data_IF_431839902653
#
_entry.id   IF_431839902653
#
_cell.length_a   1.000
_cell.length_b   1.000
_cell.length_c   1.000
_cell.angle_alpha   90.00
_cell.angle_beta   90.00
_cell.angle_gamma   90.00
#
_symmetry.space_group_name_H-M   'P 1'
#
loop_
_entity.id
_entity.type
_entity.pdbx_description
1 polymer ?
#
# COMPACT_ATOMS: atom_id res chain seq x y z
N UNK A 1 16.39 -5.25 23.47
CA UNK A 1 15.66 -4.29 22.26
C UNK A 1 14.86 -4.10 22.71
N UNK A 2 14.12 -2.54 21.62
CA UNK A 2 13.07 -1.82 22.06
C UNK A 2 11.75 -2.35 21.38
N UNK A 3 10.79 -2.50 22.03
CA UNK A 3 9.82 -3.15 22.31
C UNK A 3 8.85 -2.77 20.98
N UNK A 4 8.93 -3.02 19.83
CA UNK A 4 7.97 -2.65 18.42
C UNK A 4 6.81 -2.47 18.30
N UNK A 5 5.73 -1.68 17.73
CA UNK A 5 4.47 -1.39 18.20
C UNK A 5 3.88 -1.70 16.19
N UNK A 6 2.92 -2.05 16.19
CA UNK A 6 2.26 -1.58 14.96
C UNK A 6 0.64 -1.15 15.06
N UNK A 7 -0.13 -0.09 15.26
CA UNK A 7 -1.76 0.00 15.31
C UNK A 7 -1.95 0.17 13.75
N UNK A 8 -3.05 -0.70 13.18
CA UNK A 8 -4.10 -1.17 12.14
C UNK A 8 -4.87 -0.10 12.42
N UNK A 9 -5.44 0.81 11.58
CA UNK A 9 -6.72 1.48 11.93
C UNK A 9 -7.41 1.06 10.54
N UNK A 10 -8.66 0.35 11.20
CA UNK A 10 -9.48 -0.52 10.52
C UNK A 10 -9.18 -1.82 10.70
N UNK A 11 -10.58 -2.58 11.28
CA UNK A 11 -10.36 -4.20 11.51
C UNK A 11 -11.59 -4.35 10.93
N UNK A 12 -11.80 -3.99 9.38
CA UNK A 12 -11.98 -5.09 8.64
C UNK A 12 -11.43 -6.31 7.93
N UNK A 13 -11.97 -6.93 6.92
CA UNK A 13 -11.37 -8.27 6.50
C UNK A 13 -9.92 -7.81 5.65
N UNK A 14 -9.49 -7.02 5.50
CA UNK A 14 -8.11 -6.59 4.82
C UNK A 14 -7.28 -6.18 6.13
N UNK A 15 -7.71 -5.24 7.13
CA UNK A 15 -7.12 -4.81 8.38
C UNK A 15 -6.40 -5.99 8.82
N UNK A 16 -7.63 -7.30 9.90
CA UNK A 16 -7.18 -8.48 10.08
C UNK A 16 -6.46 -9.11 9.29
N UNK A 17 -6.49 -9.16 7.95
CA UNK A 17 -5.57 -10.57 7.70
C UNK A 17 -4.08 -10.01 7.44
N UNK A 18 -3.82 -8.93 7.25
CA UNK A 18 -2.63 -7.52 7.75
C UNK A 18 -2.12 -7.86 9.22
N UNK A 19 -2.95 -7.86 9.82
CA UNK A 19 -2.56 -8.13 11.49
C UNK A 19 -2.09 -9.63 11.18
N UNK A 20 -3.07 -10.64 10.82
CA UNK A 20 -2.56 -12.02 11.02
C UNK A 20 -1.08 -12.34 9.99
N UNK A 21 -0.84 -11.60 8.90
CA UNK A 21 0.17 -11.71 8.58
C UNK A 21 1.61 -11.39 8.96
N UNK A 22 1.17 -9.85 9.19
CA UNK A 22 2.60 -9.46 10.65
C UNK A 22 2.67 -10.29 11.85
N UNK A 23 1.59 -10.91 12.15
CA UNK A 23 1.88 -11.71 13.74
C UNK A 23 2.68 -12.96 13.58
N UNK A 24 2.35 -13.71 12.17
CA UNK A 24 2.81 -15.03 12.02
C UNK A 24 4.37 -14.60 11.41
N UNK A 25 4.65 -13.50 10.89
CA UNK A 25 6.19 -13.04 10.39
C UNK A 25 6.50 -12.92 11.57
N UNK A 26 6.44 -12.39 12.59
CA UNK A 26 6.21 -12.12 13.53
C UNK A 26 7.24 -10.70 13.79
N UNK A 27 6.82 -10.10 12.72
CA UNK A 27 7.59 -8.06 11.92
C UNK A 27 7.00 -7.49 13.72
N UNK A 28 6.58 -7.03 14.42
CA UNK A 28 6.55 -7.08 15.62
C UNK A 28 6.11 -7.31 17.03
N UNK A 29 6.54 -6.83 18.12
CA UNK A 29 5.98 -7.69 19.27
C UNK A 29 4.83 -7.29 19.81
N UNK A 30 3.95 -6.12 19.41
CA UNK A 30 2.78 -6.04 19.15
C UNK A 30 2.07 -5.07 18.40
N UNK A 31 0.78 -5.73 18.21
CA UNK A 31 -0.21 -5.63 16.66
C UNK A 31 -1.40 -4.92 17.58
N UNK A 32 -2.20 -3.73 17.25
CA UNK A 32 -3.12 -2.91 18.38
C UNK A 32 -4.42 -2.86 16.63
N UNK A 33 -5.20 -3.42 16.63
CA UNK A 33 -6.25 -3.36 16.07
C UNK A 33 -7.10 -2.41 16.92
N UNK A 34 -7.57 -1.20 15.72
CA UNK A 34 -8.85 -0.21 16.27
C UNK A 34 -9.25 -0.23 14.47
N UNK A 35 -10.97 -0.12 15.01
CA UNK A 35 -11.71 0.12 14.30
C UNK A 35 -13.04 1.26 15.07
N UNK A 36 -14.03 1.43 14.26
CA UNK A 36 -15.29 2.60 14.50
C UNK A 36 -16.17 1.56 15.34
N UNK A 37 -15.65 0.30 15.25
CA UNK A 37 -16.85 -0.81 15.88
C UNK A 37 -15.87 -1.17 17.05
N UNK A 38 -15.93 -0.89 18.38
CA UNK A 38 -14.87 -1.48 19.11
C UNK A 38 -14.71 -3.05 19.64
N UNK A 39 -15.69 -3.38 19.38
CA UNK A 39 -16.25 -5.07 19.65
C UNK A 39 -15.93 -5.72 18.71
N UNK A 40 -16.08 -5.34 17.03
CA UNK A 40 -15.32 -6.03 15.80
C UNK A 40 -14.19 -5.75 16.00
N UNK A 41 -12.86 -5.16 16.55
CA UNK A 41 -11.76 -4.82 16.65
C UNK A 41 -11.31 -5.68 17.61
N UNK A 42 -11.91 -6.08 18.53
CA UNK A 42 -11.96 -7.17 19.49
C UNK A 42 -12.28 -8.38 19.10
N UNK A 43 -13.09 -8.41 18.38
CA UNK A 43 -13.51 -9.87 18.21
C UNK A 43 -12.07 -10.64 16.81
N UNK A 44 -11.91 -9.70 16.15
CA UNK A 44 -10.79 -9.89 15.25
C UNK A 44 -9.27 -10.30 15.75
N UNK A 45 -8.93 -9.46 16.91
CA UNK A 45 -7.96 -9.48 17.65
C UNK A 45 -7.87 -10.74 18.40
N UNK A 46 -9.05 -11.29 18.97
CA UNK A 46 -9.17 -12.73 19.65
C UNK A 46 -8.44 -13.70 18.93
N UNK A 47 -9.24 -13.33 17.59
CA UNK A 47 -9.21 -14.96 16.48
C UNK A 47 -8.11 -14.80 15.92
N UNK A 48 -7.46 -13.73 15.86
CA UNK A 48 -6.07 -13.55 15.20
C UNK A 48 -4.73 -14.36 16.46
N UNK A 49 -5.24 -13.89 17.89
CA UNK A 49 -4.36 -14.26 18.76
C UNK A 49 -4.84 -15.86 18.85
N UNK A 50 -6.07 -16.35 18.68
CA UNK A 50 -6.03 -18.11 18.79
C UNK A 50 -5.20 -18.45 17.79
N UNK A 51 -5.25 -18.03 16.64
CA UNK A 51 -4.44 -18.71 15.55
C UNK A 51 -3.11 -18.63 15.35
N UNK A 52 -2.23 -17.60 16.83
CA UNK A 52 -0.99 -17.46 17.16
C UNK A 52 -0.63 -18.84 17.97
N UNK A 53 -1.31 -19.21 18.71
CA UNK A 53 -0.87 -20.20 20.12
C UNK A 53 -0.25 -21.19 19.54
N UNK A 54 0.37 -21.69 18.60
CA UNK A 54 1.26 -22.61 18.43
C UNK A 54 2.58 -21.35 17.62
N UNK A 55 2.20 -20.57 17.56
CA UNK A 55 3.54 -19.41 16.52
C UNK A 55 4.61 -19.66 17.42
N UNK A 56 6.09 -19.84 16.89
CA UNK A 56 7.41 -19.80 17.40
C UNK A 56 7.37 -18.51 17.86
N UNK A 57 6.89 -17.13 17.18
CA UNK A 57 7.23 -16.00 17.93
C UNK A 57 6.14 -15.62 19.12
N UNK A 58 6.75 -15.16 19.87
CA UNK A 58 5.33 -14.20 20.74
C UNK A 58 5.18 -12.77 19.92
N UNK A 59 4.10 -12.78 19.79
CA UNK A 59 2.99 -11.18 19.78
C UNK A 59 2.41 -11.35 20.08
N UNK A 60 2.21 -9.72 20.73
CA UNK A 60 0.35 -10.09 21.14
C UNK A 60 -0.11 -8.84 20.30
N UNK A 61 -1.66 -9.36 20.21
CA UNK A 61 -2.59 -8.77 19.20
C UNK A 61 -3.61 -8.87 20.27
N UNK A 62 -3.82 -6.87 19.98
CA UNK A 62 -4.92 -7.01 20.81
C UNK A 62 -6.14 -5.81 20.42
N UNK A 63 -7.33 -5.47 20.66
CA UNK A 63 -7.75 -3.84 20.27
C UNK A 63 -7.20 -2.95 20.98
N UNK A 64 -7.82 -1.66 20.85
CA UNK A 64 -6.80 -0.40 20.71
C UNK A 64 -8.00 0.46 20.64
N UNK A 65 -7.76 1.82 20.60
CA UNK A 65 -8.18 3.01 20.50
C UNK A 65 -7.38 4.11 19.79
N UNK A 66 -7.63 4.75 19.31
CA UNK A 66 -6.87 5.34 18.03
C UNK A 66 -5.15 6.11 18.72
N UNK A 67 -5.73 6.71 20.39
CA UNK A 67 -4.09 6.79 21.00
C UNK A 67 -3.31 6.05 21.27
N UNK A 68 -3.45 4.49 20.86
CA UNK A 68 -2.56 3.46 20.15
C UNK A 68 -1.80 4.00 19.36
N UNK A 69 -1.83 4.73 18.57
CA UNK A 69 -1.29 5.79 17.49
C UNK A 69 -0.30 6.30 17.74
N UNK A 70 0.08 7.11 18.77
CA UNK A 70 0.94 8.04 19.20
C UNK A 70 2.45 7.51 19.23
N UNK A 71 2.40 6.47 20.01
CA UNK A 71 3.90 5.81 20.38
C UNK A 71 4.12 4.53 19.11
N UNK A 72 2.98 3.82 18.47
CA UNK A 72 3.40 3.15 17.24
C UNK A 72 4.57 3.39 16.75
N UNK A 73 5.49 2.82 16.51
CA UNK A 73 6.46 2.32 15.01
C UNK A 73 5.90 2.51 13.93
N UNK A 74 4.80 1.72 13.25
CA UNK A 74 4.30 1.91 12.27
C UNK A 74 2.65 2.50 12.86
N UNK A 75 2.32 2.88 11.85
CA UNK A 75 0.43 3.22 11.85
C UNK A 75 0.19 2.33 10.30
N UNK A 76 -0.89 1.52 10.15
CA UNK A 76 -1.12 1.17 8.78
C UNK A 76 -2.84 1.72 9.15
N UNK A 77 -3.16 2.63 7.67
CA UNK A 77 -4.48 2.92 7.64
C UNK A 77 -4.83 1.75 6.37
N UNK A 78 -5.95 0.87 7.17
CA UNK A 78 -6.38 -0.21 6.24
C UNK A 78 -8.71 0.39 6.48
N UNK A 79 -8.33 1.33 6.76
CA UNK A 79 -10.19 1.54 6.39
C UNK A 79 -10.66 1.66 4.55
N UNK A 80 -11.64 1.18 4.56
CA UNK A 80 -12.58 1.09 3.59
C UNK A 80 -13.75 0.63 3.28
N UNK A 81 -14.64 0.72 2.63
CA UNK A 81 -16.29 -0.06 2.54
C UNK A 81 -15.87 -0.79 0.89
N UNK A 82 -16.40 -1.95 1.25
CA UNK A 82 -16.58 -2.68 -0.07
C UNK A 82 -17.29 -2.07 -1.33
N UNK A 83 -16.97 -1.97 -2.22
CA UNK A 83 -17.20 -1.36 -3.34
C UNK A 83 -18.82 -2.23 -3.63
N UNK A 84 -19.45 -1.37 -3.46
CA UNK A 84 -21.12 -1.85 -3.63
C UNK A 84 -21.38 -1.76 -5.38
N UNK A 85 -22.18 -2.67 -5.93
CA UNK A 85 -22.78 -3.16 -6.97
C UNK A 85 -23.68 -1.42 -7.88
N UNK A 86 -23.35 -0.81 -8.65
CA UNK A 86 -23.42 -0.05 -9.32
C UNK A 86 -22.36 1.04 -8.65
N UNK A 87 -21.71 1.35 -7.73
CA UNK A 87 -21.19 2.47 -7.80
C UNK A 87 -19.98 2.84 -8.49
N UNK A 88 -19.59 4.28 -9.01
CA UNK A 88 -18.88 4.98 -9.75
C UNK A 88 -17.46 5.30 -9.08
N UNK A 89 -16.51 5.08 -9.84
CA UNK A 89 -15.10 5.77 -9.40
C UNK A 89 -15.34 7.04 -8.57
N UNK A 90 -16.14 7.73 -8.63
CA UNK A 90 -16.61 9.30 -7.93
C UNK A 90 -17.12 9.36 -6.47
N UNK A 91 -17.93 8.00 -6.81
CA UNK A 91 -19.08 7.70 -5.46
C UNK A 91 -18.10 6.76 -4.79
N UNK A 92 -17.02 6.04 -5.06
CA UNK A 92 -15.19 5.83 -4.14
C UNK A 92 -14.89 7.00 -3.49
N UNK A 93 -14.64 7.78 -4.24
CA UNK A 93 -13.63 8.67 -3.80
C UNK A 93 -13.88 9.68 -3.01
N UNK A 94 -15.30 9.73 -2.77
CA UNK A 94 -16.44 10.92 -1.74
C UNK A 94 -16.42 9.99 -0.66
N UNK A 95 -16.43 8.99 -0.72
CA UNK A 95 -16.59 8.32 0.26
C UNK A 95 -15.29 7.67 1.21
N UNK A 96 -14.29 7.34 0.06
CA UNK A 96 -13.21 7.34 0.88
C UNK A 96 -12.25 9.22 1.54
N UNK A 97 -12.94 10.17 1.09
CA UNK A 97 -12.73 11.49 1.57
C UNK A 97 -13.43 12.16 2.84
N UNK A 98 -14.27 11.00 2.74
CA UNK A 98 -15.07 11.24 3.95
C UNK A 98 -14.75 11.01 4.94
N UNK A 99 -14.25 9.35 4.91
CA UNK A 99 -13.53 8.39 5.80
C UNK A 99 -12.12 9.03 6.20
N UNK A 100 -11.20 9.54 5.15
CA UNK A 100 -10.06 9.74 5.96
C UNK A 100 -10.43 11.43 6.44
N UNK A 101 -11.52 12.20 6.26
CA UNK A 101 -11.28 13.20 7.06
C UNK A 101 -11.82 13.18 8.66
N UNK A 102 -12.77 12.27 8.62
CA UNK A 102 -12.93 11.14 9.88
C UNK A 102 -11.79 10.61 10.78
N UNK A 103 -11.15 9.85 10.30
CA UNK A 103 -9.72 9.45 10.82
C UNK A 103 -9.04 10.65 10.99
N UNK A 104 -8.70 11.76 10.48
CA UNK A 104 -7.73 12.88 10.74
C UNK A 104 -8.24 13.33 12.10
N UNK A 105 -9.65 13.84 12.25
CA UNK A 105 -10.34 14.09 12.76
C UNK A 105 -9.95 13.15 14.79
N UNK A 106 -10.12 12.62 14.47
CA UNK A 106 -9.46 10.87 15.24
C UNK A 106 -8.16 11.26 15.91
N UNK A 107 -7.21 11.36 14.98
CA UNK A 107 -6.23 11.32 15.15
C UNK A 107 -5.28 12.79 15.73
N UNK A 108 -6.17 13.85 15.38
CA UNK A 108 -5.80 14.97 16.00
C UNK A 108 -5.33 15.49 16.93
N UNK A 109 -5.95 14.49 18.09
CA UNK A 109 -5.38 14.98 19.13
C UNK A 109 -4.15 14.49 19.67
N UNK A 110 -3.50 13.39 18.91
CA UNK A 110 -2.30 12.74 18.91
C UNK A 110 -1.13 12.67 18.40
N UNK A 111 -0.03 13.53 18.53
CA UNK A 111 1.37 13.70 18.20
C UNK A 111 1.59 11.96 17.42
N UNK A 112 1.89 11.79 16.23
CA UNK A 112 2.06 10.38 15.73
C UNK A 112 3.59 10.31 15.31
N UNK A 113 4.67 9.43 16.39
CA UNK A 113 5.84 9.42 16.12
C UNK A 113 6.45 8.20 15.53
N UNK A 114 5.64 7.41 14.75
CA UNK A 114 6.20 6.47 14.05
C UNK A 114 5.79 7.00 12.49
N UNK A 115 6.18 5.81 11.28
CA UNK A 115 5.60 5.45 9.96
C UNK A 115 4.61 5.56 10.13
N UNK A 116 3.54 6.59 8.93
CA UNK A 116 2.12 5.79 8.84
C UNK A 116 2.07 5.22 7.06
N UNK A 117 1.64 3.81 6.50
CA UNK A 117 1.19 3.61 5.27
C UNK A 117 -0.11 2.89 5.59
N UNK A 118 -0.51 3.70 4.32
CA UNK A 118 -1.54 3.58 3.78
C UNK A 118 -1.75 2.07 2.95
N UNK A 119 -2.66 1.51 3.01
CA UNK A 119 -3.23 0.61 2.16
C UNK A 119 -4.71 0.52 2.03
N UNK A 120 -5.15 1.75 1.95
CA UNK A 120 -6.52 1.87 1.57
C UNK A 120 -6.63 2.36 0.04
N UNK A 121 -7.47 1.66 -0.75
CA UNK A 121 -8.20 2.63 -1.97
C UNK A 121 -8.63 3.53 -1.99
N UNK A 122 -8.52 5.17 -2.84
CA UNK A 122 -7.74 4.86 -3.96
C UNK A 122 -6.30 5.33 -3.04
N UNK A 123 -4.95 4.16 -3.50
CA UNK A 123 -4.31 4.05 -3.09
C UNK A 123 -3.27 5.44 -2.85
N UNK A 124 -2.81 6.13 -4.02
CA UNK A 124 -1.95 7.33 -4.24
C UNK A 124 -3.01 8.59 -3.58
N UNK A 125 -4.14 8.57 -4.10
CA UNK A 125 -5.07 9.91 -3.29
C UNK A 125 -5.25 9.85 -1.87
N UNK A 126 -5.70 8.73 -1.11
CA UNK A 126 -5.29 8.39 0.17
C UNK A 126 -4.12 8.63 0.54
N UNK A 127 -2.98 8.06 0.52
CA UNK A 127 -1.77 8.60 0.55
C UNK A 127 -1.25 9.92 1.06
N UNK A 128 -1.77 10.47 -0.20
CA UNK A 128 -1.93 11.85 -0.29
C UNK A 128 -2.53 13.06 0.40
N UNK A 129 -3.98 12.22 0.97
CA UNK A 129 -4.84 13.10 1.46
C UNK A 129 -4.27 12.91 3.16
N UNK A 130 -3.66 11.60 3.70
CA UNK A 130 -3.10 11.44 4.66
C UNK A 130 -1.72 12.41 5.01
N UNK A 131 -1.29 12.82 4.19
CA UNK A 131 0.09 13.56 4.19
C UNK A 131 -0.15 14.92 4.73
N UNK A 132 -1.25 15.49 3.65
CA UNK A 132 -1.71 16.83 3.81
C UNK A 132 -2.06 17.26 5.41
N UNK A 133 -3.31 15.44 5.50
CA UNK A 133 -4.09 15.75 6.82
C UNK A 133 -3.11 15.90 8.26
N UNK A 134 -2.10 15.14 8.37
CA UNK A 134 -1.36 14.88 9.10
C UNK A 134 -0.12 16.02 9.41
N UNK A 135 0.46 16.43 8.76
CA UNK A 135 1.37 17.65 8.05
C UNK A 135 2.85 17.15 8.10
N UNK A 136 2.96 15.68 8.12
CA UNK A 136 3.99 14.71 8.47
C UNK A 136 5.07 15.07 7.19
N UNK A 137 6.30 14.94 7.09
CA UNK A 137 7.20 14.71 5.84
C UNK A 137 6.91 13.56 4.89
N UNK A 138 6.90 13.50 3.81
CA UNK A 138 6.62 12.55 2.77
C UNK A 138 7.81 10.94 3.05
N UNK A 139 8.49 11.65 4.19
CA UNK A 139 9.14 9.93 4.54
C UNK A 139 8.38 9.69 5.42
N UNK A 140 7.84 9.81 6.08
CA UNK A 140 7.30 8.99 6.72
C UNK A 140 5.58 8.60 6.51
N UNK A 141 4.96 9.45 5.68
CA UNK A 141 3.66 9.08 5.17
C UNK A 141 3.29 8.79 3.13
N UNK A 142 3.23 7.47 3.61
CA UNK A 142 2.77 6.90 2.15
C UNK A 142 2.32 5.53 1.97
N UNK A 143 1.93 5.59 0.75
CA UNK A 143 1.12 4.35 0.29
C UNK A 143 1.75 2.83 -0.20
N UNK A 144 1.04 2.11 0.12
CA UNK A 144 1.83 0.75 -0.18
C UNK A 144 1.90 0.75 -2.22
N UNK A 145 1.30 1.76 -2.64
CA UNK A 145 1.39 2.07 -4.17
C UNK A 145 1.27 0.65 -5.14
N UNK A 146 2.08 0.42 -5.86
CA UNK A 146 2.40 -0.50 -6.85
C UNK A 146 2.86 -2.11 -6.13
N UNK A 147 3.33 -2.10 -4.81
CA UNK A 147 3.70 -3.14 -4.19
C UNK A 147 3.09 -4.51 -4.42
N UNK A 148 1.92 -4.64 -4.45
CA UNK A 148 1.02 -5.66 -4.40
C UNK A 148 0.88 -5.59 -6.06
N UNK A 149 0.87 -4.63 -6.83
CA UNK A 149 0.95 -5.52 -8.53
C UNK A 149 2.21 -5.62 -9.05
N UNK A 150 3.84 -5.15 -8.31
CA UNK A 150 5.12 -5.65 -8.59
C UNK A 150 4.64 -7.07 -8.16
N UNK A 151 3.93 -7.73 -6.93
CA UNK A 151 4.23 -9.35 -6.19
C UNK A 151 3.39 -10.12 -7.66
N UNK A 152 2.28 -9.12 -8.36
CA UNK A 152 1.60 -9.88 -9.04
C UNK A 152 2.42 -10.14 -10.69
N UNK A 153 2.97 -9.20 -11.02
CA UNK A 153 3.89 -9.01 -12.14
C UNK A 153 5.00 -9.95 -11.51
N UNK A 154 5.44 -10.15 -10.74
CA UNK A 154 6.68 -11.44 -10.29
C UNK A 154 6.02 -12.91 -10.50
N UNK A 155 4.55 -12.98 -10.45
CA UNK A 155 3.60 -14.25 -10.18
C UNK A 155 3.71 -14.37 -11.74
N UNK A 156 3.23 -13.54 -12.54
CA UNK A 156 2.97 -13.50 -13.97
C UNK A 156 4.48 -13.98 -14.67
N UNK A 157 5.39 -13.23 -14.28
CA UNK A 157 6.79 -13.56 -15.19
C UNK A 157 7.31 -15.11 -15.06
N UNK A 158 6.91 -15.09 -13.57
CA UNK A 158 7.25 -16.57 -13.32
C UNK A 158 6.85 -17.75 -14.07
N UNK A 159 5.59 -17.60 -14.02
CA UNK A 159 4.38 -18.60 -14.79
C UNK A 159 4.72 -18.57 -16.03
N UNK A 160 5.49 -17.56 -16.78
CA UNK A 160 5.48 -17.33 -18.40
C UNK A 160 6.89 -17.46 -18.64
N UNK A 161 7.61 -17.70 -18.20
CA UNK A 161 9.15 -17.77 -17.97
C UNK A 161 9.69 -19.05 -17.72
N UNK A 162 9.17 -19.97 -16.52
CA UNK A 162 9.13 -21.32 -15.90
C UNK A 162 10.56 -20.72 -14.60
N UNK A 163 11.31 -19.55 -14.44
CA UNK A 163 11.64 -18.77 -14.23
C UNK A 163 11.21 -18.93 -11.86
N UNK A 164 12.30 -19.60 -11.09
CA UNK A 164 11.55 -18.86 -9.93
C UNK A 164 11.34 -17.86 -9.41
N UNK A 165 10.21 -17.23 -8.64
CA UNK A 165 10.19 -15.74 -8.04
C UNK A 165 11.17 -15.30 -7.59
N UNK A 166 11.82 -15.60 -7.00
CA UNK A 166 13.37 -15.20 -6.60
C UNK A 166 14.49 -14.78 -7.67
N UNK A 167 14.32 -15.45 -8.53
CA UNK A 167 15.11 -15.32 -9.58
C UNK A 167 14.45 -14.14 -10.65
N UNK A 168 14.13 -13.09 -10.26
CA UNK A 168 12.66 -12.40 -11.33
C UNK A 168 12.91 -11.17 -10.43
N UNK A 169 13.72 -9.88 -11.05
CA UNK A 169 13.43 -9.06 -10.60
C UNK A 169 12.80 -7.70 -11.96
N UNK A 170 11.54 -7.27 -11.19
CA UNK A 170 10.74 -6.47 -11.94
C UNK A 170 10.27 -5.50 -10.83
N UNK A 171 9.67 -5.03 -11.56
CA UNK A 171 8.78 -3.40 -10.65
C UNK A 171 7.57 -3.05 -11.58
N UNK A 172 6.33 -3.21 -10.98
CA UNK A 172 5.15 -1.95 -11.65
C UNK A 172 5.35 -0.57 -10.89
N UNK A 173 5.43 0.42 -11.84
CA UNK A 173 5.17 1.97 -11.35
C UNK A 173 4.38 2.85 -11.92
N UNK A 174 3.85 3.81 -11.39
CA UNK A 174 2.59 4.85 -11.78
C UNK A 174 1.33 4.69 -10.65
N UNK A 175 0.39 4.70 -11.03
CA UNK A 175 -0.98 4.56 -10.26
C UNK A 175 -0.98 3.25 -9.88
N UNK A 176 -1.69 3.30 -8.69
CA UNK A 176 -1.92 1.54 -8.21
C UNK A 176 -3.18 1.67 -9.12
N UNK A 177 -3.49 1.16 -10.47
CA UNK A 177 -4.71 1.33 -11.12
C UNK A 177 -4.14 0.83 -12.33
N UNK A 178 -5.19 1.28 -13.73
CA UNK A 178 -5.54 1.11 -15.16
C UNK A 178 -4.57 1.57 -15.84
N UNK A 179 -3.90 2.53 -15.17
CA UNK A 179 -2.39 3.53 -15.80
C UNK A 179 -1.33 3.34 -15.32
N UNK A 180 -0.97 1.86 -14.56
CA UNK A 180 0.09 1.47 -13.73
C UNK A 180 1.14 0.68 -15.45
N UNK A 181 2.62 1.10 -14.82
CA UNK A 181 3.54 0.94 -15.60
C UNK A 181 4.22 -0.32 -15.59
N UNK A 182 5.12 -0.92 -16.38
CA UNK A 182 5.62 -1.91 -16.30
C UNK A 182 7.53 -1.33 -16.76
N UNK A 183 8.38 -0.79 -16.26
CA UNK A 183 9.91 -0.72 -17.07
C UNK A 183 10.43 -1.76 -17.47
N UNK A 184 10.19 -2.30 -18.60
CA UNK A 184 10.36 -3.56 -19.29
C UNK A 184 12.26 -3.43 -19.75
N UNK A 185 12.88 -2.07 -19.41
CA UNK A 185 13.80 -1.97 -19.56
C UNK A 185 14.36 -2.65 -18.44
N UNK A 186 13.98 -2.45 -17.39
CA UNK A 186 14.27 -2.74 -16.14
C UNK A 186 14.54 -4.01 -15.18
N UNK A 187 13.31 -4.95 -16.24
CA UNK A 187 13.20 -6.17 -15.79
C UNK A 187 14.50 -6.76 -15.99
N UNK A 188 14.67 -7.81 -15.33
CA UNK A 188 15.90 -9.07 -15.29
C UNK A 188 14.64 -10.23 -15.00
N UNK A 189 15.33 -11.37 -15.31
CA UNK A 189 15.05 -12.76 -15.38
C UNK A 189 16.23 -14.03 -15.49
N UNK A 190 16.73 -14.09 -14.69
CA UNK A 190 17.60 -14.96 -14.32
C UNK A 190 18.89 -14.43 -13.91
N UNK A 191 19.05 -12.65 -14.28
CA UNK A 191 20.25 -11.74 -14.26
C UNK A 191 20.20 -11.40 -15.81
N UNK A 192 18.95 -12.17 -16.45
CA UNK A 192 19.06 -11.65 -18.30
C UNK A 192 18.35 -10.29 -18.30
N UNK A 193 18.23 -9.57 -19.47
CA UNK A 193 17.20 -8.31 -19.60
C UNK A 193 15.92 -9.55 -20.18
N UNK A 194 14.95 -8.28 -20.04
CA UNK A 194 13.85 -9.15 -20.69
C UNK A 194 14.04 -9.54 -22.19
N UNK A 195 14.56 -8.90 -22.82
CA UNK A 195 14.59 -9.24 -24.15
C UNK A 195 15.54 -10.19 -24.32
N UNK A 196 16.46 -10.99 -24.18
CA UNK A 196 16.85 -12.51 -23.93
C UNK A 196 15.71 -13.76 -23.97
N UNK A 197 14.52 -12.87 -23.70
CA UNK A 197 13.18 -14.05 -23.93
C UNK A 197 12.53 -13.52 -24.84
N UNK A 198 12.24 -13.92 -26.44
CA UNK A 198 11.69 -13.46 -27.33
C UNK A 198 9.93 -13.90 -27.08
N UNK A 199 9.91 -14.96 -26.37
CA UNK A 199 8.20 -15.67 -26.46
C UNK A 199 7.75 -15.43 -25.05
N UNK A 200 8.64 -13.92 -24.48
CA UNK A 200 7.49 -13.59 -23.68
C UNK A 200 7.06 -11.59 -24.59
N UNK A 201 5.46 -12.00 -24.46
CA UNK A 201 4.59 -11.01 -24.45
C UNK A 201 4.31 -9.62 -23.49
N UNK A 202 4.85 -8.96 -23.74
CA UNK A 202 5.46 -7.46 -22.98
C UNK A 202 3.44 -6.96 -22.57
N UNK A 203 2.53 -6.60 -23.95
CA UNK A 203 1.20 -6.55 -23.51
C UNK A 203 0.29 -6.85 -22.62
N UNK A 204 0.44 -8.42 -22.98
CA UNK A 204 0.04 -9.84 -22.07
C UNK A 204 0.04 -9.31 -20.94
N UNK A 205 1.66 -9.59 -20.83
CA UNK A 205 1.96 -9.19 -19.34
C UNK A 205 1.74 -8.47 -18.16
N UNK A 206 1.82 -7.20 -19.33
CA UNK A 206 1.25 -5.61 -18.42
C UNK A 206 -0.56 -5.59 -18.21
N UNK A 207 -1.30 -6.33 -19.22
CA UNK A 207 -2.78 -6.08 -18.74
C UNK A 207 -3.00 -7.51 -17.96
N UNK A 208 -2.78 -8.89 -18.02
CA UNK A 208 -2.87 -9.74 -16.92
C UNK A 208 -2.48 -8.76 -15.25
N UNK A 209 -1.48 -8.23 -15.16
CA UNK A 209 -0.95 -7.56 -14.05
C UNK A 209 -1.85 -6.72 -13.86
N UNK A 210 -2.42 -5.62 -14.30
CA UNK A 210 -3.47 -4.76 -14.56
C UNK A 210 -5.17 -5.42 -13.93
N UNK A 211 -5.30 -6.85 -14.66
CA UNK A 211 -6.29 -7.07 -14.65
C UNK A 211 -6.18 -8.11 -12.93
N UNK A 212 -5.32 -8.75 -12.59
CA UNK A 212 -5.38 -10.05 -11.42
C UNK A 212 -5.91 -9.46 -10.38
N UNK A 213 -6.42 -8.02 -9.91
CA UNK A 213 -6.94 -7.50 -9.06
C UNK A 213 -8.76 -7.84 -8.93
N UNK A 214 -9.06 -7.23 -10.42
CA UNK A 214 -10.43 -7.31 -10.06
C UNK A 214 -10.55 -8.97 -10.49
N UNK A 215 -9.77 -10.07 -10.95
CA UNK A 215 -10.71 -11.23 -11.42
C UNK A 215 -10.32 -11.81 -9.62
N UNK A 216 -9.39 -11.53 -8.77
CA UNK A 216 -9.59 -12.02 -7.37
C UNK A 216 -10.93 -11.26 -6.82
N UNK A 217 -11.59 -10.15 -6.83
CA UNK A 217 -12.49 -9.82 -6.27
C UNK A 217 -13.87 -10.02 -7.21
N UNK A 218 -13.75 -10.69 -8.54
CA UNK A 218 -14.82 -11.45 -9.51
C UNK A 218 -15.01 -12.99 -8.41
N UNK A 219 -13.95 -12.97 -8.20
CA UNK A 219 -13.79 -14.45 -7.47
C UNK A 219 -14.04 -14.37 -6.50
N UNK A 220 -13.93 -13.94 -5.32
CA UNK A 220 -14.19 -13.98 -4.21
C UNK A 220 -14.59 -12.97 -3.13
N UNK A 221 -14.89 -11.70 -3.50
CA UNK A 221 -15.41 -10.55 -2.93
C UNK A 221 -14.39 -9.12 -2.65
N UNK A 222 -13.03 -9.87 -2.15
CA UNK A 222 -11.72 -9.26 -1.99
C UNK A 222 -10.52 -9.39 -2.10
N UNK A 223 -9.73 -8.93 -2.26
CA UNK A 223 -8.24 -9.16 -2.09
C UNK A 223 -7.63 -9.03 -0.58
N UNK A 224 -7.03 -9.62 0.02
CA UNK A 224 -6.76 -9.61 1.43
C UNK A 224 -5.27 -10.14 1.90
N UNK A 225 -5.19 -11.57 1.17
CA UNK A 225 -4.11 -11.93 1.27
C UNK A 225 -2.47 -12.11 0.78
N UNK A 226 -2.76 -11.39 -0.50
CA UNK A 226 -1.82 -10.52 -1.32
C UNK A 226 -1.18 -9.60 -0.44
N UNK A 227 -2.26 -8.29 -0.11
CA UNK A 227 -1.51 -7.03 0.78
C UNK A 227 -1.20 -7.54 1.59
N UNK A 228 -1.70 -8.55 2.91
CA UNK A 228 -1.52 -9.05 4.34
C UNK A 228 0.13 -8.92 3.91
N UNK A 229 0.34 -10.14 2.96
CA UNK A 229 2.22 -10.51 3.06
C UNK A 229 2.88 -9.52 2.35
N UNK A 230 2.50 -8.60 1.49
CA UNK A 230 3.21 -7.14 0.65
C UNK A 230 3.26 -6.27 2.12
N UNK A 231 2.97 -6.04 3.13
CA UNK A 231 2.54 -5.35 3.98
C UNK A 231 2.82 -5.53 4.66
N UNK A 232 3.25 -6.83 5.11
CA UNK A 232 3.93 -7.95 6.43
C UNK A 232 5.97 -7.91 5.79
N UNK A 233 6.01 -7.71 4.76
CA UNK A 233 7.63 -7.42 4.16
C UNK A 233 7.69 -5.93 4.71
N UNK A 234 7.20 -5.54 3.85
CA UNK A 234 7.37 -3.73 3.84
C UNK A 234 7.89 -3.43 5.57
N UNK A 235 6.54 -3.98 6.46
CA UNK A 235 6.56 -3.26 7.76
C UNK A 235 7.94 -3.68 8.81
N UNK A 236 8.29 -5.37 8.43
CA UNK A 236 9.46 -6.19 8.68
C UNK A 236 10.75 -5.21 8.52
N UNK A 237 10.73 -4.55 7.10
CA UNK A 237 12.14 -4.10 6.50
C UNK A 237 12.27 -2.86 6.65
N UNK A 238 10.76 -1.96 7.27
CA UNK A 238 11.12 -0.76 7.95
C UNK A 238 11.92 -0.89 9.89
N UNK A 239 11.03 -1.93 10.95
CA UNK A 239 11.45 -1.99 11.91
C UNK A 239 13.04 -2.86 11.90
N UNK A 240 13.52 -3.75 11.12
CA UNK A 240 14.76 -4.40 11.02
C UNK A 240 15.74 -3.11 10.25
N UNK A 241 15.12 -2.61 9.42
CA UNK A 241 16.21 -1.40 9.21
C UNK A 241 16.84 -2.26 7.82
N UNK A 242 15.86 -2.79 7.10
CA UNK A 242 16.94 -3.84 5.69
C UNK A 242 17.36 -3.09 4.75
N UNK A 243 16.68 -1.71 4.20
CA UNK A 243 17.22 -0.70 3.21
C UNK A 243 16.60 -1.47 1.83
N UNK A 244 15.93 -2.47 2.19
CA UNK A 244 15.33 -2.95 0.84
C UNK A 244 14.26 -1.67 -0.01
N UNK A 245 14.78 -1.87 -1.33
CA UNK A 245 13.94 -1.19 -2.54
C UNK A 245 12.17 -1.35 -2.50
N UNK A 246 11.21 -0.76 -2.42
CA UNK A 246 9.93 -1.26 -2.90
C UNK A 246 9.25 -0.13 -3.50
N UNK A 247 8.29 -0.37 -4.68
CA UNK A 247 7.39 0.57 -5.40
C UNK A 247 6.54 0.78 -4.32
N UNK A 248 6.42 1.82 -3.83
CA UNK A 248 5.53 2.58 -2.86
C UNK A 248 5.34 3.76 -3.71
N UNK A 249 3.72 4.38 -3.09
CA UNK A 249 3.03 5.80 -3.46
C UNK A 249 3.88 6.48 -2.35
N UNK A 250 4.44 8.04 -3.29
CA UNK A 250 5.04 8.72 -1.95
C UNK A 250 5.30 10.05 -3.19
N UNK A 251 4.94 11.45 -2.54
CA UNK A 251 5.04 12.55 -3.15
C UNK A 251 6.19 12.74 -3.89
N UNK A 252 6.41 13.04 -5.46
CA UNK A 252 7.40 13.15 -6.18
C UNK A 252 7.95 14.74 -5.75
N UNK A 253 9.11 15.53 -5.84
CA UNK A 253 9.36 16.53 -5.48
C UNK A 253 10.34 16.85 -6.65
N UNK A 254 10.59 16.46 -7.72
CA UNK A 254 11.46 16.43 -8.88
C UNK A 254 11.75 15.44 -9.88
N UNK A 255 11.55 13.86 -9.00
CA UNK A 255 11.97 12.73 -9.42
C UNK A 255 11.05 12.13 -10.81
N UNK A 256 11.89 11.61 -11.51
CA UNK A 256 11.06 11.58 -13.31
C UNK A 256 10.52 12.82 -13.73
N UNK A 257 11.20 14.01 -13.15
CA UNK A 257 10.70 14.88 -13.35
C UNK A 257 9.30 15.56 -12.97
N UNK A 258 8.31 15.01 -12.05
CA UNK A 258 7.53 14.85 -11.18
C UNK A 258 7.39 15.42 -10.31
N UNK A 259 5.95 16.30 -10.24
CA UNK A 259 6.30 17.65 -8.46
C UNK A 259 4.36 17.15 -8.34
N UNK A 260 4.43 17.63 -6.63
CA UNK A 260 3.36 17.83 -6.52
C UNK A 260 2.29 16.40 -6.66
N UNK A 261 2.79 15.04 -6.79
CA UNK A 261 1.89 14.07 -6.83
C UNK A 261 2.59 12.60 -6.21
N UNK A 262 1.54 12.32 -5.80
CA UNK A 262 1.68 10.57 -5.01
C UNK A 262 1.48 9.91 -5.89
N UNK A 263 2.81 8.92 -6.28
CA UNK A 263 3.14 7.74 -7.67
C UNK A 263 3.63 6.68 -6.80
N UNK A 264 3.61 5.47 -7.86
CA UNK A 264 4.01 4.54 -7.28
C UNK A 264 5.60 4.27 -7.86
N UNK A 265 6.66 4.46 -7.14
CA UNK A 265 7.86 4.88 -7.39
C UNK A 265 9.18 3.79 -6.60
N UNK A 266 10.15 3.37 -6.96
CA UNK A 266 11.05 2.47 -6.30
C UNK A 266 11.59 3.19 -4.91
N UNK A 267 10.98 3.07 -4.04
CA UNK A 267 11.60 3.64 -2.78
C UNK A 267 12.98 2.68 -1.89
N UNK A 268 13.98 3.21 -1.41
CA UNK A 268 14.40 2.51 -0.54
C UNK A 268 13.80 2.94 0.69
N UNK A 269 13.64 1.50 1.53
CA UNK A 269 13.26 2.23 3.08
C UNK A 269 13.83 1.38 4.41
N UNK A 270 13.75 2.33 5.24
CA UNK A 270 14.69 1.93 6.48
C UNK A 270 13.83 2.32 7.39
N UNK A 271 14.07 2.03 8.98
CA UNK A 271 13.81 2.52 9.87
C UNK A 271 13.10 4.10 9.98
N UNK A 272 13.57 5.11 9.44
CA UNK A 272 13.22 6.60 9.20
C UNK A 272 12.27 6.51 8.11
N UNK A 273 11.51 5.16 7.62
CA UNK A 273 11.02 5.48 6.38
C UNK A 273 11.20 5.61 5.04
N UNK A 274 10.96 6.36 4.42
CA UNK A 274 11.73 6.33 3.09
C UNK A 274 12.97 6.87 2.95
N UNK A 275 14.09 6.54 2.68
CA UNK A 275 15.34 7.40 3.15
C UNK A 275 15.65 7.76 1.38
N UNK A 276 15.13 7.54 0.09
CA UNK A 276 15.66 7.58 -0.82
C UNK A 276 14.74 7.09 -2.05
N UNK A 277 13.79 7.96 -2.74
CA UNK A 277 13.62 7.67 -4.11
C UNK A 277 14.41 7.30 -5.24
N UNK A 278 14.70 6.14 -5.72
CA UNK A 278 15.67 5.53 -6.55
C UNK A 278 15.62 5.73 -8.09
N UNK A 279 16.16 6.58 -8.43
CA UNK A 279 15.81 7.09 -9.57
C UNK A 279 16.11 6.21 -10.64
N UNK A 280 15.47 5.04 -11.62
CA UNK A 280 15.48 4.16 -12.71
C UNK A 280 15.93 4.68 -14.14
N UNK A 281 16.90 4.37 -14.99
CA UNK A 281 17.35 4.86 -16.06
C UNK A 281 15.76 4.69 -16.81
N UNK A 282 14.71 5.27 -17.07
CA UNK A 282 13.71 4.51 -17.86
C UNK A 282 14.02 5.16 -19.37
N UNK A 283 13.34 4.25 -20.42
CA UNK A 283 13.26 5.08 -21.57
C UNK A 283 12.42 6.03 -21.78
N UNK A 284 12.86 6.82 -23.06
CA UNK A 284 11.76 7.73 -23.05
C UNK A 284 10.12 7.68 -22.99
N UNK A 285 9.96 6.37 -23.52
CA UNK A 285 8.63 5.86 -24.04
C UNK A 285 7.95 5.56 -22.12
N UNK A 286 8.93 4.42 -21.70
CA UNK A 286 8.46 4.72 -20.22
C UNK A 286 8.19 5.78 -19.46
N UNK A 287 8.59 6.58 -19.39
CA UNK A 287 9.14 8.21 -18.74
C UNK A 287 7.63 8.73 -19.54
N UNK A 288 6.79 8.83 -20.61
CA UNK A 288 6.35 9.04 -21.16
C UNK A 288 4.80 8.23 -20.37
N UNK A 289 4.75 6.68 -20.63
CA UNK A 289 4.07 6.01 -19.92
C UNK A 289 3.73 6.75 -18.33
N UNK A 290 5.09 6.72 -17.41
CA UNK A 290 5.11 7.28 -16.00
C UNK A 290 4.82 8.71 -15.93
N UNK A 291 4.83 9.72 -16.66
CA UNK A 291 4.00 11.10 -17.05
C UNK A 291 2.33 10.65 -17.31
N UNK A 292 2.54 9.90 -17.75
CA UNK A 292 0.80 10.05 -18.05
C UNK A 292 -0.11 9.40 -16.96
N UNK A 293 0.37 8.45 -16.18
CA UNK A 293 0.13 7.80 -14.97
C UNK A 293 0.24 9.17 -13.82
N UNK A 294 0.99 9.88 -13.76
CA UNK A 294 1.12 10.99 -12.90
C UNK A 294 -0.14 12.16 -12.99
N UNK A 295 -0.18 12.33 -14.34
CA UNK A 295 -1.08 13.24 -15.39
C UNK A 295 -2.48 12.49 -14.75
N UNK A 296 -3.18 11.18 -14.47
CA UNK A 296 -4.09 11.04 -13.94
C UNK A 296 -4.53 10.96 -12.34
N UNK A 297 -3.87 11.29 -11.84
CA UNK A 297 -3.19 10.75 -10.50
C UNK A 297 -3.50 12.62 -10.00
N UNK A 298 -2.74 13.44 -10.52
CA UNK A 298 -2.82 14.42 -10.04
C UNK A 298 -4.73 15.07 -10.85
N UNK A 299 -5.30 14.33 -11.35
CA UNK A 299 -6.64 14.71 -11.93
C UNK A 299 -7.51 14.31 -10.56
N UNK A 300 -7.58 12.98 -10.43
CA UNK A 300 -8.04 12.13 -9.34
C UNK A 300 -7.84 12.73 -7.59
N UNK A 301 -6.54 13.44 -7.50
CA UNK A 301 -6.24 14.27 -6.00
C UNK A 301 -7.20 15.09 -6.48
N UNK A 302 -6.90 16.09 -7.24
CA UNK A 302 -7.60 17.61 -7.15
C UNK A 302 -8.93 17.46 -7.26
N UNK A 303 -9.65 16.09 -7.76
CA UNK A 303 -11.31 16.12 -7.60
C UNK A 303 -11.89 15.71 -5.73
N UNK A 304 -10.56 14.93 -5.23
CA UNK A 304 -10.91 14.38 -3.96
C UNK A 304 -10.48 15.71 -2.96
N UNK A 305 -9.87 16.25 -3.52
CA UNK A 305 -9.84 17.74 -2.40
C UNK A 305 -11.13 18.73 -3.09
N UNK A 306 -11.68 19.04 -4.06
CA UNK A 306 -12.68 19.71 -4.18
C UNK A 306 -14.10 18.75 -3.87
N UNK A 307 -14.05 18.03 -3.25
CA UNK A 307 -15.16 16.57 -3.02
C UNK A 307 -14.93 16.80 -0.92
N UNK A 308 -13.73 17.04 -0.80
CA UNK A 308 -13.64 17.07 0.61
C UNK A 308 -13.39 18.65 1.31
N UNK A 309 -13.82 19.75 0.19
CA UNK A 309 -14.30 21.22 0.44
C UNK A 309 -16.02 21.27 0.15
N UNK A 310 -16.44 20.23 0.34
CA UNK A 310 -18.05 20.78 -0.01
C UNK A 310 -18.32 20.11 1.56
N UNK A 311 -19.61 21.45 1.60
CA UNK A 311 -20.20 20.41 3.25
C UNK A 311 -21.28 19.45 2.06
N UNK A 312 -20.98 17.99 3.54
CA UNK A 312 -21.86 17.34 3.40
C UNK A 312 -23.18 17.82 2.91
N UNK A 313 -24.04 17.04 1.33
CA UNK A 313 -25.05 17.48 1.94
C UNK A 313 -25.97 16.72 2.49
N UNK A 314 -27.19 17.30 3.39
CA UNK A 314 -27.68 16.99 4.40
C UNK A 314 -28.88 15.85 3.99
N UNK A 315 -28.94 14.90 4.58
CA UNK A 315 -30.06 13.60 4.45
C UNK A 315 -31.49 14.26 4.14
#
# INVERSE_FOLDING_TARGET
>A
MKHTKITILGAGHVGSHCALSLALRGAADEIVLVDTVPEKAAAQALDVSDGLAFSSRPVTVRAGGYADSADADIVVVAIGKPRMPGQTRLDLLDDSARMIRTLLGQLAPFSLSGIVVSITNPADVVADALRKGLGLPRQRVFGTGTLLDTARLVRILSEESGLARASIQALSLGEHGDSSMIPFSQVRLGGLPFTAYPGLDRERILRRTRQAGMEVIEGKGSTEFGIGQVLSQLCQSILTDEKRVFPLSVLLEGEYGQHDVHCGVPCRVGRQGIEEIVSLPLTEEELAQLDHSCRILRQAIAKAEKAAGEPAARP
#
